data_IF_583328744843
#
_entry.id   IF_583328744843
#
_cell.length_a   1.000
_cell.length_b   1.000
_cell.length_c   1.000
_cell.angle_alpha   90.00
_cell.angle_beta   90.00
_cell.angle_gamma   90.00
#
_symmetry.space_group_name_H-M   'P 1'
#
loop_
_entity.id
_entity.type
_entity.pdbx_description
1 polymer ?
#
# COMPACT_ATOMS: atom_id res chain seq x y z
N UNK A 1 0.70 -14.17 -21.15
CA UNK A 1 1.93 -14.26 -20.47
C UNK A 1 0.78 -13.47 -19.05
N UNK A 2 0.47 -14.14 -18.61
CA UNK A 2 -0.98 -14.11 -17.16
C UNK A 2 0.29 -13.66 -15.84
N UNK A 3 0.86 -13.18 -15.80
CA UNK A 3 1.23 -13.05 -14.16
C UNK A 3 0.71 -12.39 -12.92
N UNK A 4 0.23 -13.82 -12.33
CA UNK A 4 0.00 -13.21 -11.07
C UNK A 4 -1.68 -12.69 -11.21
N UNK A 5 -2.76 -13.86 -11.22
CA UNK A 5 -3.94 -13.02 -10.97
C UNK A 5 -4.72 -12.57 -9.57
N UNK A 6 -3.82 -11.48 -9.12
CA UNK A 6 -4.59 -10.91 -8.40
C UNK A 6 -5.87 -10.13 -8.38
N UNK A 7 -6.83 -10.51 -7.66
CA UNK A 7 -8.13 -9.35 -7.22
C UNK A 7 -8.19 -8.32 -7.52
N UNK A 8 -8.79 -7.84 -8.59
CA UNK A 8 -8.65 -6.16 -9.14
C UNK A 8 -10.02 -5.62 -8.41
N UNK A 9 -8.92 -4.85 -7.85
CA UNK A 9 -10.16 -3.60 -7.07
C UNK A 9 -9.23 -2.03 -7.41
N UNK A 10 -10.81 -1.46 -7.83
CA UNK A 10 -10.14 0.36 -7.42
C UNK A 10 -9.59 0.31 -6.64
N UNK A 11 -8.21 0.87 -7.02
CA UNK A 11 -6.99 1.60 -5.80
C UNK A 11 -6.79 2.99 -6.48
N UNK A 12 -6.14 3.70 -5.49
CA UNK A 12 -5.83 4.97 -5.53
C UNK A 12 -4.81 5.25 -6.60
N UNK A 13 -3.77 4.21 -6.06
CA UNK A 13 -2.75 4.17 -7.18
C UNK A 13 -1.21 4.86 -6.92
N UNK A 14 -1.97 6.37 -6.11
CA UNK A 14 -0.61 7.27 -5.66
C UNK A 14 -0.81 7.78 -3.99
N UNK A 15 -1.06 6.63 -3.35
CA UNK A 15 -1.51 6.37 -2.09
C UNK A 15 -0.29 7.21 -1.05
N UNK A 16 -0.03 8.25 -1.14
CA UNK A 16 1.04 9.06 -0.22
C UNK A 16 0.56 9.71 0.80
N UNK A 17 1.64 10.02 1.74
CA UNK A 17 1.12 10.57 2.84
C UNK A 17 0.48 11.96 3.07
N UNK A 18 1.28 12.84 1.58
CA UNK A 18 0.63 14.04 1.19
C UNK A 18 -0.46 14.29 0.73
N UNK A 19 -1.36 12.67 0.25
CA UNK A 19 -2.81 12.36 -0.23
C UNK A 19 -3.48 12.00 0.89
N UNK A 20 -3.00 12.23 1.92
CA UNK A 20 -3.97 12.35 3.45
C UNK A 20 -4.18 13.15 4.30
N UNK A 21 -5.85 13.82 4.49
CA UNK A 21 -5.80 14.63 5.18
C UNK A 21 -6.81 14.04 6.76
N UNK A 22 -5.72 14.73 7.70
CA UNK A 22 -6.39 14.11 8.88
C UNK A 22 -7.13 15.08 9.46
N UNK A 23 -8.29 14.62 10.34
CA UNK A 23 -8.66 15.82 11.34
C UNK A 23 -7.88 15.72 12.21
N UNK A 24 -8.42 17.27 13.22
CA UNK A 24 -7.91 17.94 14.35
C UNK A 24 -7.85 16.90 15.48
N UNK A 25 -9.17 16.41 15.54
CA UNK A 25 -9.17 14.75 16.57
C UNK A 25 -7.97 13.92 16.84
N UNK A 26 -7.93 13.53 15.33
CA UNK A 26 -6.67 12.30 14.88
C UNK A 26 -7.32 11.65 14.83
N UNK A 27 -8.61 11.06 14.40
CA UNK A 27 -9.15 10.16 14.38
C UNK A 27 -10.19 9.49 13.31
N UNK A 28 -9.66 10.26 12.49
CA UNK A 28 -10.04 11.02 11.58
C UNK A 28 -9.12 10.74 10.57
N UNK A 29 -9.25 9.93 9.04
CA UNK A 29 -8.32 9.97 7.39
C UNK A 29 -9.24 10.22 6.60
N UNK A 30 -9.02 11.37 5.33
CA UNK A 30 -9.67 11.77 4.26
C UNK A 30 -8.37 11.04 3.44
N UNK A 31 -8.59 10.44 2.11
CA UNK A 31 -8.19 10.30 0.84
C UNK A 31 -8.34 11.20 0.00
N UNK A 32 -7.46 11.96 -0.42
CA UNK A 32 -7.52 12.88 -1.80
C UNK A 32 -6.64 12.59 -2.70
N UNK A 33 -7.22 13.46 -3.81
CA UNK A 33 -6.39 13.18 -4.99
C UNK A 33 -6.33 11.80 -5.72
N UNK A 34 -7.56 11.76 -6.39
CA UNK A 34 -7.79 10.32 -7.13
C UNK A 34 -7.97 10.64 -8.32
N UNK A 35 -7.13 11.71 -8.87
CA UNK A 35 -7.27 11.60 -10.33
C UNK A 35 -6.16 10.39 -11.12
N UNK A 36 -6.02 9.78 -10.31
CA UNK A 36 -4.93 8.63 -10.71
C UNK A 36 -5.38 7.08 -10.58
N UNK A 37 -6.52 6.74 -9.83
CA UNK A 37 -7.08 5.91 -9.62
C UNK A 37 -7.16 4.66 -10.74
N UNK A 38 -6.68 3.83 -10.32
CA UNK A 38 -7.09 2.70 -12.00
C UNK A 38 -7.18 1.09 -11.08
N UNK A 39 -7.62 0.06 -11.87
CA UNK A 39 -7.56 -1.38 -11.04
C UNK A 39 -6.63 -2.13 -10.81
N UNK A 40 -6.47 -2.73 -9.80
CA UNK A 40 -5.16 -3.33 -9.85
C UNK A 40 -5.17 -4.08 -8.32
N UNK A 41 -3.94 -4.80 -7.63
CA UNK A 41 -4.22 -5.53 -6.26
C UNK A 41 -4.62 -5.13 -5.11
N UNK A 42 -5.13 -5.32 -4.58
CA UNK A 42 -5.79 -4.47 -3.44
C UNK A 42 -4.86 -4.03 -2.55
N UNK A 43 -3.62 -4.96 -2.39
CA UNK A 43 -2.38 -4.54 -1.56
C UNK A 43 -1.58 -3.94 -2.44
N UNK A 44 -1.75 -2.76 -3.56
CA UNK A 44 -0.77 -1.92 -4.29
C UNK A 44 -1.07 -0.84 -3.07
N UNK A 45 -2.02 -0.03 -2.22
CA UNK A 45 -1.95 1.32 -2.37
C UNK A 45 -1.09 1.19 -0.85
N UNK A 46 -1.65 -0.02 0.16
CA UNK A 46 -0.72 -0.21 1.19
C UNK A 46 0.64 -0.26 1.02
N UNK A 47 1.22 -0.96 -0.09
CA UNK A 47 2.29 -1.59 -0.36
C UNK A 47 3.27 -0.03 -0.69
N UNK A 48 2.33 0.84 -1.78
CA UNK A 48 2.67 1.93 -2.63
C UNK A 48 3.26 2.73 -1.22
N UNK A 49 2.30 3.14 -0.39
CA UNK A 49 1.90 3.71 0.93
C UNK A 49 3.26 3.54 1.83
N UNK A 50 3.74 2.52 2.12
CA UNK A 50 4.51 2.01 3.20
C UNK A 50 6.21 2.43 2.34
N UNK A 51 6.06 2.34 0.95
CA UNK A 51 7.17 2.42 0.38
C UNK A 51 7.61 4.13 0.16
N UNK A 52 6.66 4.73 -0.01
CA UNK A 52 7.00 6.41 -0.35
C UNK A 52 6.42 7.29 0.75
N UNK A 53 5.64 6.62 1.86
CA UNK A 53 5.38 8.05 3.20
C UNK A 53 6.45 7.35 4.55
N UNK A 54 7.10 6.24 4.38
CA UNK A 54 7.96 5.76 5.34
C UNK A 54 8.76 6.13 5.06
N UNK A 55 9.97 6.03 6.31
CA UNK A 55 11.43 6.79 6.26
C UNK A 55 11.99 5.11 6.41
N UNK A 56 13.14 5.03 5.36
CA UNK A 56 13.74 3.53 5.65
C UNK A 56 13.47 2.89 7.41
N UNK A 57 14.03 3.86 7.93
CA UNK A 57 14.83 3.14 9.75
C UNK A 57 12.75 2.12 9.92
N UNK A 58 11.66 3.17 10.07
CA UNK A 58 10.65 3.12 10.16
C UNK A 58 9.96 1.86 9.46
N UNK A 59 9.68 2.05 8.04
CA UNK A 59 9.55 0.84 7.04
C UNK A 59 10.03 -0.43 7.75
N UNK A 60 11.39 -0.43 8.07
CA UNK A 60 12.82 -1.89 8.44
C UNK A 60 11.75 -1.97 9.82
N UNK A 61 11.62 -1.01 10.55
CA UNK A 61 11.19 -1.46 12.36
C UNK A 61 9.67 -2.05 12.18
N UNK A 62 8.91 -1.32 10.80
CA UNK A 62 7.45 -1.62 10.61
C UNK A 62 6.72 -2.62 10.09
N UNK A 63 7.49 -2.88 8.94
CA UNK A 63 7.16 -3.82 7.65
C UNK A 63 6.13 -5.24 7.86
N UNK A 64 6.47 -6.02 8.46
CA UNK A 64 6.06 -6.99 9.04
C UNK A 64 4.52 -6.79 9.73
N UNK A 65 5.09 -5.94 10.70
CA UNK A 65 3.60 -5.65 11.82
C UNK A 65 2.72 -4.82 10.69
N UNK A 66 2.79 -3.94 10.10
CA UNK A 66 1.83 -3.38 9.20
C UNK A 66 1.12 -4.11 8.06
N UNK A 67 1.82 -5.14 7.59
CA UNK A 67 1.74 -6.26 6.62
C UNK A 67 0.89 -6.77 7.02
N UNK A 68 1.37 -7.42 7.94
CA UNK A 68 0.09 -8.31 8.82
C UNK A 68 -1.38 -7.81 9.44
N UNK A 69 -1.07 -6.25 9.93
CA UNK A 69 -2.21 -5.51 10.46
C UNK A 69 -3.25 -5.19 9.27
N UNK A 70 -3.04 -5.22 8.11
CA UNK A 70 -3.72 -5.37 6.43
C UNK A 70 -4.17 -6.14 6.65
N UNK A 71 -3.57 -8.06 6.58
CA UNK A 71 -4.14 -8.85 6.03
C UNK A 71 -5.57 -9.01 6.76
N UNK A 72 -4.88 -8.95 8.39
CA UNK A 72 -5.90 -9.21 9.56
C UNK A 72 -7.18 -8.51 9.18
N UNK A 73 -6.69 -7.14 8.74
CA UNK A 73 -8.58 -6.56 8.81
C UNK A 73 -9.02 -6.56 7.69
N UNK A 74 -8.72 -7.00 6.27
CA UNK A 74 -9.16 -7.34 5.44
C UNK A 74 -9.64 -8.81 5.31
N UNK A 75 -9.60 -10.09 6.61
CA UNK A 75 -10.20 -11.06 6.91
C UNK A 75 -11.22 -10.25 7.86
N UNK A 76 -11.19 -9.39 8.60
CA UNK A 76 -12.12 -8.91 9.41
C UNK A 76 -13.27 -8.46 8.56
N UNK A 77 -13.02 -7.89 7.30
CA UNK A 77 -14.04 -7.57 6.53
C UNK A 77 -14.78 -8.63 5.31
N UNK A 78 -14.15 -10.18 5.91
CA UNK A 78 -14.35 -10.95 5.07
C UNK A 78 -14.05 -11.42 4.18
N UNK A 79 -12.76 -10.00 3.38
CA UNK A 79 -11.85 -10.68 2.29
C UNK A 79 -10.83 -11.22 3.11
N UNK A 80 -10.50 -12.91 2.25
CA UNK A 80 -9.30 -13.77 2.54
C UNK A 80 -8.25 -13.17 1.53
N UNK A 81 -7.44 -12.78 2.19
CA UNK A 81 -5.78 -12.57 1.02
C UNK A 81 -5.17 -13.01 1.76
N UNK A 82 -4.09 -13.60 0.90
CA UNK A 82 -2.84 -14.53 1.10
C UNK A 82 -1.85 -13.86 1.34
N UNK A 83 -1.27 -13.77 2.69
CA UNK A 83 -0.33 -13.10 3.09
C UNK A 83 0.94 -13.18 2.58
N UNK A 84 1.41 -14.13 1.65
CA UNK A 84 2.78 -14.65 0.97
C UNK A 84 2.12 -13.54 -0.58
N UNK A 85 0.86 -13.16 -0.70
CA UNK A 85 0.45 -12.43 -2.10
C UNK A 85 0.84 -11.09 -1.68
N UNK A 86 0.50 -10.90 -0.56
CA UNK A 86 0.80 -9.31 0.01
C UNK A 86 2.16 -8.93 -0.05
N UNK A 87 3.53 -10.09 0.31
CA UNK A 87 4.69 -9.76 0.87
C UNK A 87 4.97 -9.95 -0.74
N UNK A 88 4.91 -11.02 -2.08
CA UNK A 88 5.46 -10.94 -3.18
C UNK A 88 5.06 -9.62 -3.91
N UNK A 89 3.84 -9.30 -3.74
CA UNK A 89 3.81 -7.42 -4.55
C UNK A 89 4.91 -6.64 -3.56
N UNK A 90 4.39 -6.67 -2.27
CA UNK A 90 5.47 -5.63 -1.76
C UNK A 90 7.02 -5.57 -2.20
N UNK A 91 7.49 -6.74 -2.11
CA UNK A 91 8.52 -7.03 -3.02
C UNK A 91 9.19 -6.50 -3.92
N UNK A 92 8.02 -6.96 -5.32
CA UNK A 92 8.11 -6.44 -6.67
C UNK A 92 8.48 -4.73 -6.49
N UNK A 93 7.28 -4.46 -5.52
CA UNK A 93 7.17 -2.82 -6.19
C UNK A 93 7.85 -2.24 -5.21
N UNK A 94 8.73 -3.29 -4.28
CA UNK A 94 10.13 -2.15 -3.49
C UNK A 94 11.29 -1.85 -4.53
N UNK A 95 11.35 -3.48 -5.64
CA UNK A 95 12.09 -3.39 -6.38
C UNK A 95 12.19 -2.44 -7.81
N UNK A 96 10.84 -2.24 -8.28
CA UNK A 96 10.52 -1.26 -8.89
C UNK A 96 10.71 0.35 -8.78
N UNK A 97 10.26 0.57 -7.09
CA UNK A 97 10.23 1.87 -6.74
C UNK A 97 11.81 1.77 -6.94
N UNK A 98 12.59 1.07 -6.02
CA UNK A 98 14.26 1.98 -6.34
C UNK A 98 14.90 1.83 -7.57
N UNK A 99 14.05 1.50 -8.59
CA UNK A 99 14.75 1.69 -10.11
C UNK A 99 13.80 2.64 -10.67
N UNK A 100 12.92 3.17 -10.43
CA UNK A 100 12.08 3.91 -11.31
C UNK A 100 11.59 5.41 -10.46
N UNK A 101 12.15 5.36 -8.89
CA UNK A 101 11.57 6.31 -8.51
C UNK A 101 12.91 7.10 -7.49
N UNK A 102 13.92 7.73 -8.16
CA UNK A 102 14.38 8.49 -7.38
C UNK A 102 14.08 9.86 -7.63
N UNK A 103 12.65 9.95 -6.91
CA UNK A 103 12.42 11.04 -6.46
C UNK A 103 12.20 11.12 -4.43
N UNK A 104 12.89 12.41 -4.23
CA UNK A 104 12.50 12.94 -2.86
C UNK A 104 12.94 12.06 -1.26
N UNK A 105 13.94 12.31 -1.27
CA UNK A 105 14.66 13.11 0.00
C UNK A 105 15.40 14.43 -0.85
#
# INVERSE_FOLDING_TARGET
>A
MRLINFGETLIHSDLRADNLLFNTAGDGVMVVDWQGCSFGPSSFDITYHMIQSLSVDDRRQHETELLDYYVSSMESFGHQISIDEVHNLYRVLFCIASVLLVQCR
#
